data_IF_634027740061
#
_entry.id   IF_634027740061
#
_cell.length_a   1.000
_cell.length_b   1.000
_cell.length_c   1.000
_cell.angle_alpha   90.00
_cell.angle_beta   90.00
_cell.angle_gamma   90.00
#
_symmetry.space_group_name_H-M   'P 1'
#
loop_
_entity.id
_entity.type
_entity.pdbx_description
1 polymer ?
#
# COMPACT_ATOMS: atom_id res chain seq x y z
N UNK A 1 -5.04 -18.20 21.56
CA UNK A 1 -3.97 -17.37 21.86
C UNK A 1 -4.73 -16.68 20.69
N UNK A 2 -4.86 -14.94 21.12
CA UNK A 2 -5.43 -14.09 19.78
C UNK A 2 -4.23 -13.52 19.09
N UNK A 3 -4.67 -14.20 17.61
CA UNK A 3 -3.12 -13.87 16.52
C UNK A 3 -3.61 -12.18 16.56
N UNK A 4 -4.97 -11.23 16.64
CA UNK A 4 -5.00 -10.01 16.37
C UNK A 4 -3.39 -9.20 16.99
N UNK A 5 -3.58 -9.88 18.90
CA UNK A 5 -2.50 -8.92 19.11
C UNK A 5 -1.27 -8.57 18.44
N UNK A 6 -0.63 -10.09 17.85
CA UNK A 6 0.58 -9.80 16.96
C UNK A 6 0.34 -8.87 15.95
N UNK A 7 -0.60 -8.59 15.47
CA UNK A 7 -1.05 -7.15 14.23
C UNK A 7 -0.72 -6.04 14.60
N UNK A 8 -1.32 -5.74 16.37
CA UNK A 8 -1.22 -4.69 16.40
C UNK A 8 -0.13 -3.40 16.51
N UNK A 9 0.93 -4.51 17.17
CA UNK A 9 2.13 -3.79 16.85
C UNK A 9 2.70 -3.47 15.86
N UNK A 10 2.81 -4.04 14.59
CA UNK A 10 3.04 -3.77 13.33
C UNK A 10 2.39 -2.56 12.96
N UNK A 11 0.86 -2.38 13.37
CA UNK A 11 0.02 -1.49 12.43
C UNK A 11 0.40 -0.25 13.10
N UNK A 12 0.70 0.22 14.36
CA UNK A 12 1.22 1.17 15.10
C UNK A 12 2.33 1.51 14.41
N UNK A 13 3.25 0.52 14.45
CA UNK A 13 4.48 1.51 13.54
C UNK A 13 4.46 1.80 12.46
N UNK A 14 3.43 1.55 11.84
CA UNK A 14 2.93 1.76 10.07
C UNK A 14 2.34 2.96 10.41
N UNK A 15 1.29 3.33 11.78
CA UNK A 15 0.58 4.35 11.13
C UNK A 15 1.58 5.37 11.71
N UNK A 16 2.71 5.18 12.90
CA UNK A 16 3.32 6.49 13.63
C UNK A 16 4.57 6.63 11.90
N UNK A 17 5.28 5.78 11.64
CA UNK A 17 6.09 6.10 10.25
C UNK A 17 6.01 6.67 9.14
N UNK A 18 4.67 6.19 8.87
CA UNK A 18 4.02 6.82 7.70
C UNK A 18 3.77 8.77 7.71
N UNK A 19 3.41 9.01 8.52
CA UNK A 19 2.90 11.27 8.48
C UNK A 19 4.38 11.75 8.43
N UNK A 20 5.48 10.50 9.62
CA UNK A 20 6.66 11.18 9.78
C UNK A 20 7.79 10.99 8.79
N UNK A 21 7.52 10.23 7.82
CA UNK A 21 8.20 9.95 6.41
C UNK A 21 7.57 11.15 5.39
N UNK A 22 6.15 11.17 5.46
CA UNK A 22 5.63 12.10 4.72
C UNK A 22 5.83 13.57 4.74
N UNK A 23 6.36 13.56 6.24
CA UNK A 23 6.66 15.21 6.08
C UNK A 23 8.22 15.46 6.14
N UNK A 24 9.09 14.17 6.34
CA UNK A 24 10.40 14.41 6.20
C UNK A 24 10.77 14.64 4.50
N UNK A 25 10.31 14.12 3.87
CA UNK A 25 10.49 14.03 2.09
C UNK A 25 9.45 14.87 1.44
N UNK A 26 8.41 15.61 1.95
CA UNK A 26 7.36 16.76 1.08
C UNK A 26 8.03 17.08 0.17
N UNK A 27 9.46 17.93 0.35
CA UNK A 27 9.90 19.30 -0.59
C UNK A 27 11.20 18.18 -0.80
N UNK A 28 11.75 17.13 -1.32
CA UNK A 28 12.81 16.12 -1.52
C UNK A 28 11.87 16.01 -3.39
N UNK A 29 13.12 16.00 -4.03
CA UNK A 29 13.14 16.03 -5.44
C UNK A 29 12.38 14.46 -5.63
N UNK A 30 11.29 13.85 -6.02
CA UNK A 30 10.89 12.60 -6.66
C UNK A 30 12.43 11.61 -7.63
N UNK A 31 12.91 10.62 -7.11
CA UNK A 31 13.55 9.97 -8.30
C UNK A 31 12.54 8.94 -9.18
N UNK A 32 12.59 9.39 -10.33
CA UNK A 32 12.19 8.34 -11.66
C UNK A 32 13.40 7.52 -12.07
N UNK A 33 14.33 7.53 -11.88
CA UNK A 33 15.39 6.76 -12.05
C UNK A 33 16.33 5.44 -10.52
N UNK A 34 16.98 4.56 -11.00
CA UNK A 34 17.49 3.63 -10.36
C UNK A 34 16.17 3.16 -9.19
N UNK A 35 17.13 2.03 -7.98
CA UNK A 35 16.47 1.79 -7.13
C UNK A 35 16.12 2.98 -6.20
N UNK A 36 15.01 2.92 -5.45
CA UNK A 36 14.34 4.03 -4.24
C UNK A 36 13.56 3.17 -3.67
N UNK A 37 14.38 2.81 -2.42
CA UNK A 37 13.90 2.00 -1.59
C UNK A 37 12.32 2.72 -0.83
N UNK A 38 12.45 4.25 -0.08
CA UNK A 38 12.01 4.96 0.29
C UNK A 38 10.91 5.41 -0.55
N UNK A 39 9.36 4.98 -0.18
CA UNK A 39 8.12 5.33 -0.52
C UNK A 39 7.94 7.06 -1.10
N UNK A 40 8.43 7.58 -0.18
CA UNK A 40 7.81 8.97 0.21
C UNK A 40 8.74 9.82 -1.32
N UNK A 41 9.90 9.15 -1.66
CA UNK A 41 10.74 9.50 -2.82
C UNK A 41 10.39 9.10 -4.24
N UNK A 42 9.14 8.35 -4.32
CA UNK A 42 9.22 8.12 -5.61
C UNK A 42 7.85 8.99 -6.46
N UNK A 43 8.32 9.36 -7.73
CA UNK A 43 7.27 9.80 -8.40
C UNK A 43 5.69 8.80 -8.37
N UNK A 44 4.42 9.82 -8.53
CA UNK A 44 3.70 9.07 -8.52
C UNK A 44 3.29 8.27 -9.70
N UNK A 45 4.18 8.23 -11.03
CA UNK A 45 4.29 7.21 -11.65
C UNK A 45 4.54 5.98 -11.17
N UNK A 46 5.62 5.66 -10.33
CA UNK A 46 6.37 4.78 -9.98
C UNK A 46 5.78 4.48 -8.59
N UNK A 47 5.02 4.98 -7.70
CA UNK A 47 3.97 4.71 -6.82
C UNK A 47 3.05 3.87 -7.95
N UNK A 48 2.19 4.11 -8.99
CA UNK A 48 1.16 3.40 -9.23
C UNK A 48 1.54 2.49 -10.02
N UNK A 49 2.80 1.97 -10.98
CA UNK A 49 3.60 0.93 -11.12
C UNK A 49 3.38 -0.37 -9.62
N UNK A 50 4.34 0.19 -8.48
CA UNK A 50 4.60 -0.26 -7.35
C UNK A 50 2.61 -0.80 -6.46
N UNK A 51 2.04 0.09 -7.24
CA UNK A 51 0.57 -0.42 -6.17
C UNK A 51 0.02 -2.01 -6.80
N UNK A 52 0.26 -1.80 -8.49
CA UNK A 52 -0.20 -2.90 -9.36
C UNK A 52 0.79 -4.33 -8.66
N UNK A 53 2.28 -4.07 -8.68
CA UNK A 53 3.01 -4.77 -7.69
C UNK A 53 2.94 -5.53 -6.67
N UNK A 54 1.64 -4.23 -5.87
CA UNK A 54 1.07 -4.87 -4.45
C UNK A 54 0.25 -6.00 -4.88
N UNK A 55 -0.41 -6.47 -6.02
CA UNK A 55 -0.98 -7.24 -6.32
C UNK A 55 -0.61 -8.98 -5.85
N UNK A 56 0.51 -9.46 -6.35
CA UNK A 56 1.00 -10.56 -5.84
C UNK A 56 1.15 -10.79 -4.19
N UNK A 57 1.76 -9.52 -3.70
CA UNK A 57 2.21 -9.98 -2.36
C UNK A 57 0.10 -9.76 -1.67
N UNK A 58 -0.55 -8.84 -1.86
CA UNK A 58 -1.88 -8.98 -1.41
C UNK A 58 -2.25 -10.02 -1.59
N UNK A 59 -2.72 -10.85 -3.10
CA UNK A 59 -2.98 -12.21 -3.05
C UNK A 59 -2.26 -13.17 -2.08
N UNK A 60 -0.82 -13.38 -1.91
CA UNK A 60 0.01 -13.84 -1.31
C UNK A 60 -1.06 -13.90 0.85
N UNK A 61 -0.96 -13.10 0.66
CA UNK A 61 -1.35 -12.60 2.25
C UNK A 61 -3.07 -12.91 2.28
N UNK A 62 -3.34 -12.71 1.36
CA UNK A 62 -5.19 -13.73 1.53
C UNK A 62 -4.78 -14.71 1.47
N UNK A 63 -3.92 -15.30 0.95
CA UNK A 63 -3.95 -17.09 0.75
C UNK A 63 -3.00 -17.52 2.03
N UNK A 64 -2.53 -17.05 2.86
CA UNK A 64 -2.14 -17.05 4.05
C UNK A 64 -3.16 -17.02 5.17
N UNK A 65 -3.75 -15.72 5.10
CA UNK A 65 -5.36 -15.76 6.18
C UNK A 65 -6.16 -16.87 5.69
N UNK A 66 -6.10 -17.51 4.70
CA UNK A 66 -7.30 -18.19 4.14
C UNK A 66 -6.43 -20.11 4.18
N UNK A 67 -5.51 -20.24 4.61
CA UNK A 67 -4.44 -21.30 5.41
C UNK A 67 -4.80 -21.29 7.05
N UNK A 68 -4.45 -20.42 7.47
CA UNK A 68 -4.45 -19.97 9.00
C UNK A 68 -5.32 -19.44 9.93
N UNK A 69 -6.27 -19.01 8.81
CA UNK A 69 -7.90 -18.20 9.57
C UNK A 69 -8.70 -19.07 9.68
N UNK A 70 -9.50 -18.77 10.90
CA UNK A 70 -10.65 -19.31 10.66
C UNK A 70 -11.80 -18.15 10.70
N UNK A 71 -12.02 -18.00 9.08
CA UNK A 71 -12.86 -17.13 8.86
C UNK A 71 -14.16 -17.28 8.39
N UNK A 72 -15.52 -17.35 8.13
CA UNK A 72 -16.63 -17.45 7.49
C UNK A 72 -16.41 -17.15 6.16
N UNK A 73 -16.95 -17.77 5.20
CA UNK A 73 -17.13 -17.75 3.70
C UNK A 73 -17.37 -15.75 3.40
N UNK A 74 -18.26 -15.67 3.92
CA UNK A 74 -19.09 -14.01 3.87
C UNK A 74 -17.67 -13.29 4.16
N UNK A 75 -16.79 -13.74 5.63
CA UNK A 75 -16.13 -12.73 6.21
C UNK A 75 -14.96 -12.84 5.01
N UNK A 76 -14.21 -13.77 4.23
CA UNK A 76 -13.46 -13.85 3.42
C UNK A 76 -13.93 -12.93 2.29
N UNK A 77 -15.05 -12.79 1.99
CA UNK A 77 -15.56 -12.11 0.22
C UNK A 77 -15.54 -10.57 0.64
N UNK A 78 -15.72 -10.36 1.88
CA UNK A 78 -15.44 -8.94 2.72
C UNK A 78 -14.06 -8.57 3.02
N UNK A 79 -13.40 -9.14 3.14
CA UNK A 79 -11.56 -8.75 3.06
C UNK A 79 -11.10 -8.71 1.90
N UNK A 80 -11.82 -9.58 0.57
CA UNK A 80 -11.46 -9.97 -0.62
C UNK A 80 -11.93 -8.06 -1.05
N UNK A 81 -13.04 -7.82 -0.87
CA UNK A 81 -13.47 -6.58 -1.40
C UNK A 81 -12.68 -5.35 -0.62
N UNK A 82 -12.34 -5.34 0.48
CA UNK A 82 -11.84 -4.96 1.20
C UNK A 82 -10.48 -4.08 0.52
N UNK A 83 -9.51 -5.12 0.21
CA UNK A 83 -7.93 -5.22 0.05
C UNK A 83 -8.33 -4.90 -1.81
N UNK A 84 -9.00 -5.36 -2.85
CA UNK A 84 -9.39 -4.68 -4.02
C UNK A 84 -9.47 -3.18 -4.08
N UNK A 85 -10.66 -2.83 -2.97
CA UNK A 85 -10.79 -1.36 -2.71
C UNK A 85 -9.69 -0.57 -2.58
N UNK A 86 -9.06 -0.92 -1.83
CA UNK A 86 -7.55 -0.17 -1.11
C UNK A 86 -6.77 0.00 -1.88
N UNK A 87 -6.70 -1.23 -3.00
CA UNK A 87 -5.45 -1.44 -4.07
C UNK A 87 -6.27 -0.16 -5.11
N UNK A 88 -7.12 0.27 -5.31
CA UNK A 88 -7.84 0.58 -6.53
C UNK A 88 -7.67 2.24 -6.56
N UNK A 89 -8.24 2.37 -4.92
CA UNK A 89 -8.11 3.90 -4.16
C UNK A 89 -6.62 4.46 -4.50
N UNK A 90 -5.81 2.98 -3.62
CA UNK A 90 -4.39 3.65 -4.22
C UNK A 90 -3.56 3.82 -6.04
N UNK A 91 -4.43 2.99 -6.13
CA UNK A 91 -4.25 3.17 -8.33
C UNK A 91 -4.39 4.27 -8.56
N UNK A 92 -5.91 4.93 -8.36
CA UNK A 92 -6.11 5.99 -9.03
C UNK A 92 -5.90 7.42 -8.62
N UNK A 93 -5.54 7.13 -6.81
CA UNK A 93 -4.94 8.01 -6.23
C UNK A 93 -3.52 8.94 -7.10
N UNK A 94 -2.78 7.70 -7.16
CA UNK A 94 -1.70 7.95 -7.78
C UNK A 94 -1.64 8.05 -9.27
N UNK A 95 -2.71 7.39 -10.16
CA UNK A 95 -2.91 8.10 -11.13
C UNK A 95 -3.21 9.46 -11.36
N UNK A 96 -3.83 10.26 -10.64
CA UNK A 96 -4.59 11.31 -10.83
C UNK A 96 -3.81 12.35 -10.24
N UNK A 97 -2.41 12.27 -9.40
CA UNK A 97 -1.61 12.70 -9.07
C UNK A 97 -0.40 12.76 -9.85
N UNK A 98 0.15 12.01 -10.75
CA UNK A 98 0.78 11.40 -11.94
C UNK A 98 0.62 13.00 -13.08
N UNK A 99 -1.16 12.58 -13.38
CA UNK A 99 -1.42 13.46 -14.24
C UNK A 99 -1.32 14.79 -14.11
N UNK A 100 -1.65 15.44 -12.74
CA UNK A 100 -1.50 16.75 -12.12
C UNK A 100 -0.44 17.39 -12.04
N UNK A 101 0.79 16.47 -11.45
CA UNK A 101 1.94 16.93 -10.78
C UNK A 101 3.31 16.14 -11.82
N UNK A 102 3.30 15.78 -12.87
CA UNK A 102 4.42 15.03 -13.56
C UNK A 102 3.99 14.65 -15.23
N UNK A 103 3.09 14.73 -15.56
CA UNK A 103 2.68 14.14 -17.22
C UNK A 103 2.62 15.56 -17.67
N UNK A 104 2.13 16.70 -17.33
CA UNK A 104 2.39 18.14 -17.51
C UNK A 104 3.19 19.30 -17.38
N UNK A 105 4.06 18.81 -17.30
CA UNK A 105 5.20 19.28 -16.44
C UNK A 105 6.35 18.84 -17.30
#
# INVERSE_FOLDING_TARGET
>A
MNILLYFIGPILVVLILNPILSSMYKDEEKNDKGFVLNYHRLTYRRKMIRTLWGIPFITLLFLVIYWIGDLSSIEYIILGIVFFSLLLMGFVHNYVKWIKNEKYV
#
